data_IF_792828017350
#
_entry.id   IF_792828017350
#
_cell.length_a   1.000
_cell.length_b   1.000
_cell.length_c   1.000
_cell.angle_alpha   90.00
_cell.angle_beta   90.00
_cell.angle_gamma   90.00
#
_symmetry.space_group_name_H-M   'P 1'
#
loop_
_entity.id
_entity.type
_entity.pdbx_description
1 polymer ?
#
# COMPACT_ATOMS: atom_id res chain seq x y z
N UNK A 1 -1.20 32.02 44.16
CA UNK A 1 -2.70 31.29 44.47
C UNK A 1 -3.70 31.45 44.20
N UNK A 2 -4.57 30.90 43.25
CA UNK A 2 -5.75 31.20 42.77
C UNK A 2 -6.05 30.44 41.27
N UNK A 3 -5.82 28.97 41.29
CA UNK A 3 -6.08 28.54 39.61
C UNK A 3 -7.78 28.97 40.35
N UNK A 4 -8.66 29.32 39.16
CA UNK A 4 -10.03 29.31 39.17
C UNK A 4 -10.31 28.02 38.49
N UNK A 5 -10.92 27.07 39.22
CA UNK A 5 -12.25 26.38 38.48
C UNK A 5 -12.85 26.77 37.23
N UNK A 6 -11.67 25.97 36.56
CA UNK A 6 -12.47 25.27 34.72
C UNK A 6 -12.74 24.14 34.58
N UNK A 7 -13.37 23.45 35.55
CA UNK A 7 -13.19 21.75 35.94
C UNK A 7 -14.54 21.40 34.98
N UNK A 8 -15.62 21.87 34.09
CA UNK A 8 -17.16 21.98 33.71
C UNK A 8 -17.11 22.52 32.08
N UNK A 9 -16.29 23.09 31.46
CA UNK A 9 -16.53 23.74 30.28
C UNK A 9 -15.84 23.09 28.93
N UNK A 10 -15.28 22.24 29.07
CA UNK A 10 -15.19 21.19 27.95
C UNK A 10 -15.68 20.38 26.65
N UNK A 11 -17.08 20.13 27.32
CA UNK A 11 -17.96 19.56 26.81
C UNK A 11 -18.72 19.91 25.99
N UNK A 12 -19.34 21.17 26.12
CA UNK A 12 -20.37 21.75 25.90
C UNK A 12 -20.48 22.76 24.54
N UNK A 13 -19.06 23.14 24.39
CA UNK A 13 -18.86 23.76 23.09
C UNK A 13 -18.38 22.98 22.14
N UNK A 14 -17.77 22.21 22.46
CA UNK A 14 -17.76 20.68 21.74
C UNK A 14 -19.46 20.20 20.77
N UNK A 15 -20.25 20.49 21.78
CA UNK A 15 -21.28 19.81 21.22
C UNK A 15 -21.79 20.80 20.18
N UNK A 16 -22.36 22.16 20.34
CA UNK A 16 -22.76 23.26 19.98
C UNK A 16 -21.81 22.92 18.42
N UNK A 17 -20.32 22.80 18.49
CA UNK A 17 -19.97 22.84 17.31
C UNK A 17 -20.26 21.76 16.38
N UNK A 18 -20.58 20.50 17.17
CA UNK A 18 -20.92 19.60 16.55
C UNK A 18 -22.33 19.35 15.95
N UNK A 19 -23.23 20.18 16.44
CA UNK A 19 -24.05 20.14 16.08
C UNK A 19 -24.35 21.69 15.13
N UNK A 20 -23.66 22.43 14.70
CA UNK A 20 -23.65 23.30 13.99
C UNK A 20 -22.63 22.92 12.79
N UNK A 21 -22.05 22.05 12.79
CA UNK A 21 -21.23 21.36 11.68
C UNK A 21 -22.34 20.04 10.83
N UNK A 22 -23.40 19.82 11.79
CA UNK A 22 -24.00 18.34 11.24
C UNK A 22 -25.44 19.40 10.42
N UNK A 23 -25.88 21.07 11.19
CA UNK A 23 -26.28 21.68 10.10
C UNK A 23 -25.74 22.12 8.85
N UNK A 24 -24.68 22.51 9.08
CA UNK A 24 -23.87 22.88 7.55
C UNK A 24 -23.89 21.53 6.44
N UNK A 25 -23.29 20.31 7.03
CA UNK A 25 -23.85 19.38 6.44
C UNK A 25 -25.07 19.02 5.75
N UNK A 26 -25.98 19.47 6.29
CA UNK A 26 -27.71 19.53 5.85
C UNK A 26 -28.09 20.18 5.10
N UNK A 27 -27.37 21.60 5.21
CA UNK A 27 -27.81 22.83 4.05
C UNK A 27 -26.60 22.10 2.43
N UNK A 28 -25.93 21.58 2.76
CA UNK A 28 -24.78 21.35 1.41
C UNK A 28 -25.25 20.04 0.87
N UNK A 29 -25.96 19.29 1.66
CA UNK A 29 -26.71 17.93 1.12
C UNK A 29 -27.64 18.61 0.50
N UNK A 30 -28.65 19.54 0.91
CA UNK A 30 -29.50 20.20 -0.05
C UNK A 30 -28.88 20.68 -1.05
N UNK A 31 -28.79 21.57 -1.12
CA UNK A 31 -27.72 22.28 -2.28
C UNK A 31 -27.65 21.55 -3.18
N UNK A 32 -26.66 20.42 -2.99
CA UNK A 32 -26.04 19.48 -3.54
C UNK A 32 -27.56 18.74 -4.88
N UNK A 33 -28.10 17.94 -3.62
CA UNK A 33 -29.26 17.46 -4.48
C UNK A 33 -30.09 18.73 -5.19
N UNK A 34 -30.26 20.05 -5.09
CA UNK A 34 -31.05 20.95 -5.95
C UNK A 34 -30.26 21.20 -7.15
N UNK A 35 -28.95 21.77 -6.94
CA UNK A 35 -27.57 21.16 -8.33
C UNK A 35 -27.83 20.68 -8.90
N UNK A 36 -27.64 19.44 -8.72
CA UNK A 36 -27.47 17.92 -9.09
C UNK A 36 -29.02 18.29 -10.22
N UNK A 37 -30.06 18.53 -9.50
CA UNK A 37 -31.45 18.44 -10.41
C UNK A 37 -31.34 18.99 -11.30
N UNK A 38 -31.17 20.35 -11.19
CA UNK A 38 -31.35 21.75 -12.24
C UNK A 38 -30.03 21.79 -13.27
N UNK A 39 -29.00 21.16 -12.76
CA UNK A 39 -27.71 20.72 -13.59
C UNK A 39 -28.31 18.95 -14.82
N UNK A 40 -29.32 18.34 -14.68
CA UNK A 40 -29.96 17.25 -15.47
C UNK A 40 -28.86 15.86 -14.87
N UNK A 41 -28.14 15.69 -13.63
CA UNK A 41 -27.53 14.91 -12.71
C UNK A 41 -27.72 14.28 -12.30
N UNK A 42 -28.60 13.30 -12.97
CA UNK A 42 -29.58 12.05 -12.47
C UNK A 42 -28.20 11.33 -12.46
N UNK A 43 -28.08 10.88 -10.67
CA UNK A 43 -27.28 9.99 -10.72
C UNK A 43 -28.03 8.28 -10.77
N UNK A 44 -27.66 7.92 -11.98
CA UNK A 44 -27.77 6.61 -12.77
C UNK A 44 -26.85 5.80 -12.04
N UNK A 45 -26.84 4.50 -10.91
CA UNK A 45 -25.63 4.34 -10.42
C UNK A 45 -24.88 3.22 -11.45
N UNK A 46 -24.23 4.17 -12.09
CA UNK A 46 -23.18 3.14 -13.28
C UNK A 46 -22.38 2.29 -12.78
N UNK A 47 -22.74 0.71 -12.64
CA UNK A 47 -21.60 -0.14 -11.75
C UNK A 47 -19.99 0.39 -12.58
N UNK A 48 -19.63 1.05 -11.76
CA UNK A 48 -18.00 1.51 -12.72
C UNK A 48 -17.09 -0.18 -12.79
N UNK A 49 -16.46 -0.47 -13.89
CA UNK A 49 -15.30 -1.56 -14.25
C UNK A 49 -14.24 -1.90 -13.09
N UNK A 50 -14.13 -2.85 -12.91
CA UNK A 50 -13.46 -3.34 -11.41
C UNK A 50 -12.38 -4.02 -12.38
N UNK A 51 -11.05 -4.23 -11.85
CA UNK A 51 -10.18 -5.27 -12.33
C UNK A 51 -10.16 -5.74 -11.14
N UNK A 52 -10.62 -7.71 -10.38
CA UNK A 52 -10.70 -8.00 -9.78
C UNK A 52 -9.48 -9.00 -9.15
N UNK A 53 -9.29 -9.42 -8.19
CA UNK A 53 -7.94 -9.84 -7.99
C UNK A 53 -8.15 -11.29 -8.91
N UNK A 54 -7.48 -11.78 -9.30
CA UNK A 54 -7.75 -13.30 -10.00
C UNK A 54 -7.89 -14.58 -9.44
N UNK A 55 -7.58 -14.20 -8.36
CA UNK A 55 -7.80 -15.47 -7.16
C UNK A 55 -7.59 -14.90 -5.68
N UNK A 56 -8.45 -15.20 -4.56
CA UNK A 56 -8.41 -15.11 -3.45
C UNK A 56 -6.59 -15.93 -2.60
N UNK A 57 -6.40 -14.90 -1.64
CA UNK A 57 -5.16 -15.71 -0.72
C UNK A 57 -5.62 -16.35 0.28
N UNK A 58 -5.80 -17.85 0.19
CA UNK A 58 -6.76 -18.11 1.33
C UNK A 58 -5.78 -18.82 2.60
N UNK A 59 -6.40 -19.00 3.88
CA UNK A 59 -5.88 -19.21 4.83
C UNK A 59 -4.60 -20.40 5.22
N UNK A 60 -4.93 -21.55 4.07
CA UNK A 60 -4.68 -22.64 3.85
C UNK A 60 -3.63 -22.76 2.81
N UNK A 61 -3.62 -21.70 2.16
CA UNK A 61 -2.13 -21.32 1.36
C UNK A 61 -1.03 -20.20 2.05
N UNK A 62 -1.07 -19.49 3.48
CA UNK A 62 -0.32 -18.83 3.97
C UNK A 62 0.71 -20.02 4.17
N UNK A 63 0.97 -20.97 4.75
CA UNK A 63 2.33 -21.29 5.11
C UNK A 63 3.04 -21.82 4.06
N UNK A 64 2.71 -21.80 2.80
CA UNK A 64 3.71 -22.28 1.57
C UNK A 64 3.61 -21.15 0.52
N UNK A 65 2.93 -19.94 1.22
CA UNK A 65 3.12 -18.87 0.28
C UNK A 65 4.06 -17.42 1.31
N UNK A 66 5.04 -17.39 0.06
CA UNK A 66 5.56 -15.98 0.17
C UNK A 66 4.92 -14.78 -0.31
N UNK A 67 5.07 -13.69 0.87
CA UNK A 67 4.50 -12.26 0.65
C UNK A 67 5.59 -11.14 0.39
N UNK A 68 5.86 -10.96 -1.17
CA UNK A 68 6.37 -10.04 -1.68
C UNK A 68 6.01 -8.73 -1.61
N UNK A 69 6.94 -7.69 -0.44
CA UNK A 69 6.47 -6.38 -0.71
C UNK A 69 7.55 -5.22 -0.75
N UNK A 70 7.63 -4.08 -1.10
CA UNK A 70 8.68 -3.12 -1.34
C UNK A 70 8.03 -2.36 -1.66
N UNK A 71 8.97 -1.21 -1.95
CA UNK A 71 8.62 -0.05 -2.53
C UNK A 71 8.90 1.65 -1.42
N UNK A 72 9.21 0.97 0.10
CA UNK A 72 9.54 2.19 1.33
C UNK A 72 10.80 2.04 0.80
N UNK A 73 11.08 3.06 1.43
CA UNK A 73 12.98 2.87 2.04
C UNK A 73 13.26 2.04 2.27
N UNK A 74 14.73 1.25 2.29
CA UNK A 74 15.18 0.17 2.77
C UNK A 74 14.84 -0.07 4.12
N UNK A 75 15.00 0.88 5.17
CA UNK A 75 14.96 0.93 6.41
C UNK A 75 13.24 0.26 6.92
N UNK A 76 12.22 0.92 5.97
CA UNK A 76 11.19 0.32 6.27
C UNK A 76 10.79 -1.37 5.81
N UNK A 77 10.98 -1.35 4.49
CA UNK A 77 10.69 -2.26 3.96
C UNK A 77 11.88 -3.49 4.91
N UNK A 78 12.95 -3.25 5.73
CA UNK A 78 14.06 -4.33 5.82
C UNK A 78 12.82 -4.72 7.49
N UNK A 79 12.78 -3.91 8.35
CA UNK A 79 11.66 -3.72 9.38
C UNK A 79 10.50 -4.03 9.41
N UNK A 80 9.67 -4.05 8.27
CA UNK A 80 8.63 -4.42 7.54
C UNK A 80 8.33 -6.12 7.74
N UNK A 81 9.21 -6.78 7.14
CA UNK A 81 9.89 -7.89 6.43
C UNK A 81 10.08 -8.64 8.05
N UNK A 82 10.83 -8.18 8.68
CA UNK A 82 11.31 -8.98 10.60
C UNK A 82 9.79 -8.90 11.46
N UNK A 83 8.94 -7.99 11.44
CA UNK A 83 7.61 -7.52 11.87
C UNK A 83 6.84 -8.64 11.56
N UNK A 84 6.56 -8.57 9.92
CA UNK A 84 5.92 -10.02 9.67
C UNK A 84 6.01 -11.48 9.66
N UNK A 85 8.07 -11.51 9.64
CA UNK A 85 8.01 -12.85 9.91
C UNK A 85 7.72 -13.17 11.38
N UNK A 86 8.20 -12.34 12.08
CA UNK A 86 7.47 -12.15 13.79
C UNK A 86 6.41 -12.83 14.10
N UNK A 87 5.07 -12.22 13.09
CA UNK A 87 4.06 -12.99 13.53
C UNK A 87 3.94 -14.26 12.65
N UNK A 88 4.67 -14.35 11.81
CA UNK A 88 4.31 -15.67 11.18
C UNK A 88 4.44 -16.16 10.21
N UNK A 89 4.26 -14.69 8.83
CA UNK A 89 4.03 -15.19 7.87
C UNK A 89 4.96 -15.55 7.12
N UNK A 90 5.44 -15.55 5.64
CA UNK A 90 6.97 -16.12 5.09
C UNK A 90 6.74 -14.46 4.40
N UNK A 91 7.61 -13.76 4.46
CA UNK A 91 8.15 -12.15 4.15
C UNK A 91 9.34 -12.01 3.52
N UNK A 92 9.33 -11.44 1.99
CA UNK A 92 10.45 -11.69 1.13
C UNK A 92 10.71 -9.79 0.82
N UNK A 93 11.11 -8.93 1.14
CA UNK A 93 11.50 -7.63 0.98
C UNK A 93 12.00 -7.71 -0.96
N UNK A 94 10.99 -6.59 -1.73
CA UNK A 94 11.59 -6.82 -3.20
C UNK A 94 13.32 -5.34 -2.85
N UNK A 95 14.46 -6.28 -3.69
CA UNK A 95 15.29 -5.16 -3.57
C UNK A 95 15.05 -3.45 -3.99
N UNK A 96 15.94 -2.43 -3.78
CA UNK A 96 15.86 -1.14 -3.98
C UNK A 96 15.89 -1.37 -5.89
N UNK A 97 14.23 -0.92 -6.53
CA UNK A 97 14.78 -1.07 -8.14
C UNK A 97 16.05 0.15 -8.57
N UNK A 98 16.60 -0.75 -9.90
CA UNK A 98 17.30 -0.03 -10.65
C UNK A 98 17.06 0.42 -12.62
N UNK A 99 17.97 0.62 -12.65
CA UNK A 99 18.13 0.93 -14.32
C UNK A 99 16.77 -0.50 -15.02
N UNK A 100 17.44 -1.83 -14.49
CA UNK A 100 17.05 -2.90 -15.48
C UNK A 100 15.30 -2.93 -14.54
N UNK A 101 14.91 -2.61 -13.32
CA UNK A 101 13.70 -2.37 -13.19
C UNK A 101 12.95 -1.43 -14.07
N UNK A 102 13.59 -0.67 -14.33
CA UNK A 102 13.21 0.91 -14.95
C UNK A 102 12.93 0.35 -16.66
N UNK A 103 14.01 -0.48 -16.67
CA UNK A 103 13.67 -1.29 -18.24
C UNK A 103 12.74 -1.81 -18.83
N UNK A 104 12.39 -2.92 -17.64
CA UNK A 104 11.21 -3.76 -17.72
C UNK A 104 10.33 -3.21 -17.29
N UNK A 105 9.78 -2.12 -16.80
CA UNK A 105 9.03 -1.17 -16.05
C UNK A 105 8.50 -0.50 -17.53
N UNK A 106 9.32 -0.37 -18.20
CA UNK A 106 8.87 0.22 -19.59
C UNK A 106 8.50 -0.77 -20.83
N UNK A 107 8.66 -1.63 -20.90
CA UNK A 107 8.76 -2.60 -21.62
C UNK A 107 7.34 -3.48 -21.47
N UNK A 108 6.72 -3.77 -20.24
CA UNK A 108 5.72 -4.25 -20.25
C UNK A 108 4.60 -3.33 -19.57
N UNK A 109 5.14 -2.02 -19.09
CA UNK A 109 4.51 -0.96 -18.57
C UNK A 109 3.59 -0.27 -19.87
N UNK A 110 2.39 0.57 -19.28
CA UNK A 110 1.65 1.13 -20.37
C UNK A 110 2.26 2.71 -19.98
N UNK A 111 2.52 3.22 -21.29
CA UNK A 111 3.68 4.53 -21.60
C UNK A 111 2.72 5.73 -21.10
N UNK A 112 1.76 5.98 -20.64
CA UNK A 112 0.97 7.06 -20.04
C UNK A 112 1.18 7.25 -18.55
N UNK A 113 2.53 5.76 -18.07
CA UNK A 113 2.54 6.06 -16.54
C UNK A 113 3.50 6.97 -15.98
N UNK A 114 2.91 7.56 -14.56
CA UNK A 114 4.21 8.14 -14.10
C UNK A 114 5.52 7.31 -13.73
N UNK A 115 6.50 7.96 -13.95
CA UNK A 115 7.96 7.36 -13.34
C UNK A 115 8.27 5.71 -12.53
N UNK A 116 7.72 6.29 -11.47
CA UNK A 116 7.37 5.24 -9.75
C UNK A 116 6.73 3.99 -10.11
N UNK A 117 5.84 4.08 -11.38
CA UNK A 117 5.07 2.83 -11.61
C UNK A 117 5.92 2.19 -12.47
N UNK A 118 6.98 2.61 -13.17
CA UNK A 118 7.88 2.09 -13.75
C UNK A 118 8.73 1.02 -13.54
N UNK A 119 9.26 1.59 -12.20
CA UNK A 119 10.14 1.29 -11.23
C UNK A 119 9.68 0.05 -10.46
N UNK A 120 8.03 0.50 -10.07
CA UNK A 120 7.60 -0.32 -8.78
C UNK A 120 7.29 -2.09 -9.70
N UNK A 121 6.67 -1.37 -10.63
CA UNK A 121 5.85 -2.83 -11.65
C UNK A 121 7.19 -3.39 -12.28
N UNK A 122 8.28 -2.92 -12.61
CA UNK A 122 9.17 -3.11 -13.39
C UNK A 122 9.95 -3.97 -12.14
N UNK A 123 10.29 -3.77 -11.36
CA UNK A 123 10.75 -4.25 -10.29
C UNK A 123 10.32 -5.84 -9.71
N UNK A 124 9.46 -5.57 -9.42
CA UNK A 124 8.49 -7.03 -9.04
C UNK A 124 8.93 -7.70 -10.49
N UNK A 125 8.05 -7.42 -12.08
CA UNK A 125 8.63 -8.50 -12.84
C UNK A 125 9.71 -8.91 -13.45
N UNK A 126 10.32 -7.90 -13.00
CA UNK A 126 12.24 -8.16 -13.00
C UNK A 126 12.42 -9.65 -11.97
N UNK A 127 11.66 -8.79 -10.67
CA UNK A 127 12.17 -10.67 -9.69
C UNK A 127 11.68 -11.79 -10.03
N UNK A 128 10.29 -11.73 -10.35
CA UNK A 128 9.45 -13.23 -10.97
C UNK A 128 10.62 -13.67 -12.05
N UNK A 129 11.00 -12.71 -12.86
CA UNK A 129 11.67 -13.11 -14.03
C UNK A 129 13.18 -13.85 -13.76
N UNK A 130 13.34 -13.04 -12.47
CA UNK A 130 14.50 -14.11 -11.98
C UNK A 130 14.62 -15.41 -11.11
N UNK A 131 13.24 -15.38 -10.69
CA UNK A 131 13.01 -16.34 -10.30
C UNK A 131 12.77 -17.86 -11.39
N UNK A 132 11.91 -17.27 -12.45
CA UNK A 132 11.93 -18.48 -13.62
C UNK A 132 13.33 -18.49 -14.11
N UNK A 133 14.20 -17.69 -14.55
CA UNK A 133 15.62 -17.97 -15.42
C UNK A 133 16.45 -18.06 -15.28
N UNK A 134 16.57 -17.51 -13.77
CA UNK A 134 18.19 -18.01 -12.74
C UNK A 134 17.61 -19.04 -11.92
N UNK A 135 16.71 -19.55 -11.03
CA UNK A 135 16.46 -20.30 -10.00
C UNK A 135 16.00 -21.50 -10.52
N UNK A 136 15.41 -21.01 -12.01
CA UNK A 136 14.65 -22.39 -12.49
C UNK A 136 13.77 -22.65 -12.23
N UNK A 137 12.20 -21.62 -11.42
CA UNK A 137 11.14 -21.80 -11.01
C UNK A 137 10.35 -22.07 -12.30
N UNK A 138 9.34 -22.82 -11.58
CA UNK A 138 8.34 -23.04 -13.04
C UNK A 138 7.21 -22.15 -12.84
N UNK A 139 6.86 -20.95 -13.86
CA UNK A 139 6.09 -19.74 -14.00
C UNK A 139 4.81 -20.09 -12.66
N UNK A 140 3.84 -21.33 -13.07
CA UNK A 140 2.99 -21.75 -12.45
C UNK A 140 3.22 -22.07 -10.76
N UNK A 141 4.03 -22.56 -10.48
CA UNK A 141 4.51 -22.63 -9.08
C UNK A 141 4.94 -20.91 -8.36
N UNK A 142 5.31 -20.52 -9.12
CA UNK A 142 5.62 -18.26 -8.72
C UNK A 142 5.00 -18.12 -8.51
N UNK A 143 3.75 -18.41 -9.44
CA UNK A 143 2.13 -17.68 -9.37
C UNK A 143 1.48 -18.34 -8.03
N UNK A 144 1.34 -20.11 -7.89
CA UNK A 144 0.95 -20.30 -6.74
C UNK A 144 1.54 -19.47 -5.55
N UNK A 145 2.92 -19.76 -5.13
CA UNK A 145 3.83 -19.51 -3.78
C UNK A 145 3.88 -18.23 -3.67
N UNK A 146 3.64 -17.15 -4.87
CA UNK A 146 3.88 -15.41 -4.17
C UNK A 146 2.95 -14.68 -3.92
N UNK A 147 3.29 -13.87 -3.44
CA UNK A 147 1.76 -12.93 -3.88
C UNK A 147 2.51 -11.89 -3.43
N UNK A 148 2.17 -10.75 -4.46
CA UNK A 148 2.66 -9.44 -3.95
C UNK A 148 1.39 -8.29 -3.01
N UNK A 149 1.92 -7.44 -2.10
CA UNK A 149 1.22 -6.84 -1.29
C UNK A 149 1.41 -5.45 -1.34
N UNK A 150 0.98 -4.55 -1.77
CA UNK A 150 0.81 -3.02 -2.03
C UNK A 150 -0.42 -2.18 -1.35
N UNK A 151 0.19 -0.89 -1.22
CA UNK A 151 -1.20 -0.24 -0.92
C UNK A 151 -1.39 0.66 -1.76
N UNK A 152 -2.62 0.39 -1.84
CA UNK A 152 -3.00 1.74 -2.73
C UNK A 152 -4.08 2.82 -2.44
N UNK A 153 -4.10 3.73 -2.82
CA UNK A 153 -5.01 5.16 -3.00
C UNK A 153 -6.21 5.08 -3.31
N UNK A 154 -6.70 6.11 -3.10
CA UNK A 154 -8.13 6.76 -3.80
C UNK A 154 -8.22 8.10 -3.77
N UNK A 155 -7.47 8.73 -5.01
CA UNK A 155 -6.81 9.80 -5.02
C UNK A 155 -6.31 10.36 -6.61
N UNK A 156 -6.41 11.86 -6.45
CA UNK A 156 -6.16 11.93 -8.04
C UNK A 156 -5.32 11.13 -8.85
N UNK A 157 -3.93 10.69 -7.62
CA UNK A 157 -3.00 10.30 -7.85
C UNK A 157 -3.11 8.82 -9.05
N UNK A 158 -1.83 8.45 -10.13
CA UNK A 158 -1.98 7.34 -10.70
C UNK A 158 -1.50 6.18 -10.19
N UNK A 159 -1.48 6.59 -8.56
CA UNK A 159 -1.21 5.48 -7.23
C UNK A 159 -2.50 4.22 -7.35
N UNK A 160 -3.97 4.84 -7.46
CA UNK A 160 -5.15 4.46 -7.55
C UNK A 160 -5.03 3.05 -8.82
N UNK A 161 -4.47 3.67 -9.88
CA UNK A 161 -4.05 2.34 -10.69
C UNK A 161 -3.22 1.42 -11.29
N UNK A 162 -2.34 1.70 -9.75
CA UNK A 162 -1.12 0.84 -10.46
C UNK A 162 -1.69 -0.58 -10.11
N UNK A 163 -2.22 -1.02 -9.12
CA UNK A 163 -3.24 -2.64 -9.50
C UNK A 163 -2.82 -2.98 -10.35
N UNK A 164 -3.97 -2.69 -11.46
CA UNK A 164 -4.31 -2.43 -12.66
C UNK A 164 -3.64 -2.71 -13.71
N UNK A 165 -2.19 -1.94 -13.53
CA UNK A 165 -1.04 -2.22 -14.22
C UNK A 165 -0.15 -2.75 -13.64
N UNK A 166 0.33 -3.26 -12.52
CA UNK A 166 1.22 -4.54 -11.98
C UNK A 166 0.10 -5.73 -12.87
N UNK A 167 -0.84 -5.78 -13.10
CA UNK A 167 -2.14 -7.28 -13.30
C UNK A 167 -1.59 -7.05 -14.62
N UNK A 168 -1.76 -6.09 -15.28
CA UNK A 168 -1.27 -5.90 -16.89
C UNK A 168 0.04 -6.21 -17.26
N UNK A 169 0.82 -5.78 -16.78
CA UNK A 169 2.51 -6.24 -16.83
C UNK A 169 2.74 -7.42 -16.63
N UNK A 170 2.37 -8.10 -15.31
CA UNK A 170 2.38 -9.49 -15.51
C UNK A 170 1.67 -10.65 -16.22
N UNK A 171 0.91 -10.31 -16.74
CA UNK A 171 -0.02 -10.89 -17.76
C UNK A 171 1.09 -10.86 -18.50
N UNK A 172 1.50 -9.45 -19.12
CA UNK A 172 2.39 -9.29 -20.55
C UNK A 172 3.90 -10.03 -20.21
N UNK A 173 4.35 -10.29 -18.82
CA UNK A 173 5.39 -10.98 -18.88
C UNK A 173 5.26 -12.35 -18.89
N UNK A 174 4.21 -13.32 -19.01
CA UNK A 174 3.76 -14.45 -18.57
C UNK A 174 3.51 -15.12 -17.00
N UNK A 175 3.13 -14.15 -16.65
CA UNK A 175 2.73 -14.28 -14.88
C UNK A 175 1.52 -13.88 -14.64
N UNK A 176 0.43 -14.21 -15.65
CA UNK A 176 -0.81 -14.31 -15.75
C UNK A 176 -1.65 -15.00 -14.64
N UNK A 177 -2.45 -14.14 -13.90
CA UNK A 177 -2.97 -14.60 -12.61
C UNK A 177 -2.57 -14.83 -10.98
N UNK A 178 -1.08 -14.22 -11.54
CA UNK A 178 -0.07 -13.90 -10.66
C UNK A 178 -0.94 -12.89 -9.26
N UNK A 179 -1.21 -12.73 -8.02
CA UNK A 179 -1.83 -12.05 -7.46
C UNK A 179 -1.07 -11.27 -6.73
N UNK A 180 -2.22 -10.00 -6.81
CA UNK A 180 -1.58 -8.38 -6.04
C UNK A 180 -2.71 -8.28 -5.45
N UNK A 181 -2.03 -8.33 -3.73
CA UNK A 181 -2.98 -7.89 -2.56
C UNK A 181 -3.00 -6.17 -2.78
N UNK A 182 -4.24 -5.44 -2.17
CA UNK A 182 -3.89 -3.96 -2.13
C UNK A 182 -4.21 -4.02 -0.70
N UNK A 183 -3.83 -3.16 -0.10
CA UNK A 183 -4.23 -2.40 1.43
C UNK A 183 -4.74 -0.93 0.91
N UNK A 184 -5.84 -1.00 0.82
CA UNK A 184 -6.75 0.32 0.82
C UNK A 184 -7.51 0.98 1.87
N UNK A 185 -7.18 2.48 1.72
CA UNK A 185 -7.83 3.28 3.43
C UNK A 185 -8.81 3.47 3.02
N UNK A 186 -10.00 3.16 2.24
CA UNK A 186 -10.80 3.33 2.31
C UNK A 186 -12.40 2.22 2.16
N UNK A 187 -11.98 0.65 1.89
CA UNK A 187 -12.70 -0.59 1.79
C UNK A 187 -12.35 -0.59 2.79
N UNK A 188 -11.51 -0.25 3.87
CA UNK A 188 -11.36 -1.20 5.04
C UNK A 188 -10.48 -2.39 4.86
N UNK A 189 -10.72 -3.48 5.98
CA UNK A 189 -9.87 -4.63 6.21
C UNK A 189 -10.21 -6.04 5.19
N UNK A 190 -11.51 -5.94 4.79
CA UNK A 190 -12.13 -7.09 3.72
C UNK A 190 -11.61 -6.76 2.25
N UNK A 191 -11.10 -5.67 1.64
CA UNK A 191 -10.77 -5.72 0.77
C UNK A 191 -9.05 -6.50 0.01
N UNK A 192 -8.38 -6.18 1.23
CA UNK A 192 -7.06 -6.86 0.79
C UNK A 192 -7.38 -8.56 0.96
N UNK A 193 -7.78 -9.06 1.85
CA UNK A 193 -8.21 -10.86 2.09
C UNK A 193 -8.80 -11.43 0.80
N UNK A 194 -10.05 -10.28 0.30
CA UNK A 194 -11.43 -11.43 -0.06
C UNK A 194 -11.65 -12.13 0.95
N UNK A 195 -12.74 -13.13 0.79
CA UNK A 195 -13.68 -14.01 1.44
C UNK A 195 -12.01 -14.91 2.09
N UNK A 196 -11.11 -14.98 1.36
CA UNK A 196 -9.58 -16.07 1.97
C UNK A 196 -9.18 -15.05 3.28
N UNK A 197 -9.21 -15.57 4.30
CA UNK A 197 -8.58 -15.58 4.72
C UNK A 197 -6.69 -15.57 5.29
N UNK A 198 -6.08 -15.59 3.82
CA UNK A 198 -4.51 -15.69 3.99
C UNK A 198 -4.09 -14.62 4.82
N UNK A 199 -4.27 -13.39 4.49
CA UNK A 199 -3.65 -12.17 5.41
C UNK A 199 -4.54 -11.54 6.56
N UNK A 200 -4.33 -12.45 7.64
CA UNK A 200 -5.10 -11.72 8.89
C UNK A 200 -4.66 -10.30 9.17
N UNK A 201 -5.78 -9.56 8.89
CA UNK A 201 -5.14 -8.01 9.21
C UNK A 201 -5.59 -7.92 10.77
N UNK A 202 -5.66 -8.39 11.65
CA UNK A 202 -6.05 -8.02 12.99
C UNK A 202 -4.67 -6.71 13.82
N UNK A 203 -5.05 -7.11 15.32
CA UNK A 203 -4.35 -5.70 16.13
C UNK A 203 -3.06 -6.31 15.58
N UNK A 204 -2.43 -7.19 15.71
CA UNK A 204 -1.21 -7.89 15.48
C UNK A 204 -0.54 -7.71 14.72
N UNK A 205 -0.88 -7.68 13.20
CA UNK A 205 -0.65 -7.00 12.25
C UNK A 205 -0.57 -5.66 12.43
N UNK A 206 -1.39 -4.74 12.35
CA UNK A 206 -1.16 -3.49 12.20
C UNK A 206 -0.31 -3.13 13.31
N UNK A 207 -0.16 -3.43 14.79
CA UNK A 207 0.98 -3.43 15.49
C UNK A 207 2.17 -3.20 15.29
N UNK A 208 2.52 -4.52 14.50
CA UNK A 208 3.45 -5.06 13.64
C UNK A 208 4.14 -4.06 12.72
N UNK A 209 3.28 -3.98 12.33
CA UNK A 209 3.38 -2.56 10.47
C UNK A 209 4.13 -1.28 11.50
N UNK A 210 3.00 -1.14 12.13
CA UNK A 210 3.32 0.55 12.73
C UNK A 210 4.28 0.70 13.41
N UNK A 211 5.14 -0.17 14.53
CA UNK A 211 6.13 0.20 15.15
C UNK A 211 7.62 -0.03 14.02
N UNK A 212 7.28 -0.97 12.65
CA UNK A 212 8.44 -1.49 12.25
C UNK A 212 8.08 -0.02 11.27
N UNK A 213 7.37 0.70 10.57
CA UNK A 213 7.21 2.15 9.69
C UNK A 213 7.82 3.44 10.81
N UNK A 214 7.48 3.42 12.13
CA UNK A 214 8.12 4.83 13.34
C UNK A 214 9.44 4.05 13.27
N UNK A 215 9.63 2.98 13.40
CA UNK A 215 11.22 2.28 13.80
C UNK A 215 11.74 2.88 12.44
N UNK A 216 11.46 2.90 11.23
CA UNK A 216 11.65 3.12 10.11
C UNK A 216 12.07 4.66 9.71
N UNK A 217 11.42 5.61 9.99
CA UNK A 217 10.91 6.58 9.99
C UNK A 217 12.38 7.17 11.01
N UNK A 218 12.19 6.61 12.42
CA UNK A 218 13.29 7.57 13.27
C UNK A 218 14.80 7.55 12.85
N UNK A 219 15.07 6.14 12.29
CA UNK A 219 16.12 5.74 11.53
C UNK A 219 16.85 6.60 10.89
N UNK A 220 15.80 6.78 9.21
CA UNK A 220 16.22 7.63 8.48
C UNK A 220 16.12 9.07 8.84
N UNK A 221 15.17 9.70 9.99
CA UNK A 221 15.43 10.91 10.43
C UNK A 221 16.78 11.02 10.92
N UNK A 222 17.48 10.17 11.72
CA UNK A 222 18.93 9.77 12.07
C UNK A 222 19.48 10.05 11.33
N UNK A 223 19.39 9.13 10.16
CA UNK A 223 20.32 9.45 9.10
C UNK A 223 20.47 10.53 8.73
N UNK A 224 19.43 11.19 8.19
CA UNK A 224 19.51 12.47 7.79
C UNK A 224 19.64 13.83 8.24
N UNK A 225 19.56 13.47 9.46
CA UNK A 225 20.21 14.86 10.82
C UNK A 225 22.07 14.53 10.67
N UNK A 226 22.32 13.28 10.37
CA UNK A 226 23.76 13.04 10.48
C UNK A 226 24.67 13.01 9.76
N UNK A 227 24.20 12.41 8.34
CA UNK A 227 25.04 12.17 7.56
C UNK A 227 25.46 14.28 6.86
N UNK A 228 24.77 14.89 6.67
CA UNK A 228 25.81 16.32 6.38
C UNK A 228 26.85 16.79 7.53
N UNK A 229 27.17 15.95 8.51
CA UNK A 229 27.95 16.23 9.94
C UNK A 229 29.07 14.91 9.44
N UNK A 230 29.13 14.17 8.85
CA UNK A 230 29.90 12.93 8.94
C UNK A 230 31.32 13.46 8.91
N UNK A 231 32.03 12.52 9.62
CA UNK A 231 33.68 13.74 9.44
C UNK A 231 34.11 12.54 8.48
N UNK A 232 34.18 11.28 8.42
CA UNK A 232 34.29 9.96 7.10
C UNK A 232 33.22 9.74 6.12
N UNK A 233 33.55 10.29 4.88
CA UNK A 233 32.31 10.00 3.90
C UNK A 233 31.60 8.40 4.10
N UNK A 234 30.32 8.13 4.24
CA UNK A 234 29.90 6.85 4.47
C UNK A 234 29.50 6.46 5.46
N UNK A 235 29.83 7.41 7.03
CA UNK A 235 30.30 6.61 8.44
C UNK A 235 28.59 6.26 8.48
N UNK A 236 27.95 7.48 8.09
CA UNK A 236 26.34 7.38 9.02
C UNK A 236 26.15 6.39 8.33
N UNK A 237 25.91 5.75 6.88
CA UNK A 237 25.30 4.73 6.37
C UNK A 237 26.25 3.55 6.67
N UNK A 238 27.10 3.29 7.66
CA UNK A 238 27.68 1.98 7.95
C UNK A 238 27.28 2.00 9.64
N UNK A 239 26.78 2.99 10.13
CA UNK A 239 26.25 2.43 11.53
C UNK A 239 24.59 1.97 11.68
N UNK A 240 23.85 2.45 10.31
CA UNK A 240 22.48 2.18 9.61
C UNK A 240 22.30 1.07 9.38
#
# INVERSE_FOLDING_TARGET
MRLTDEGDRPVIWLRDELARAAEIERELEAFEREERARLGLTEVPVAQWRDPAPRPFTRDERAGTTLLCGGLTQAQDLLIQGALRGIGYRVEVLGTPDDEALRVGREFGNRGQCNPTYFTVGNLVHHLQRLRDEQGLNPREIIARHVFVTAGACGPCRFGTYATEYRKALRDAGFEGFRVLLFQQQGGLRQACGDGDGLVLDRRFFFALLRAVVAGDVLNAMGYRLRPYERDPGATQAAL
#
